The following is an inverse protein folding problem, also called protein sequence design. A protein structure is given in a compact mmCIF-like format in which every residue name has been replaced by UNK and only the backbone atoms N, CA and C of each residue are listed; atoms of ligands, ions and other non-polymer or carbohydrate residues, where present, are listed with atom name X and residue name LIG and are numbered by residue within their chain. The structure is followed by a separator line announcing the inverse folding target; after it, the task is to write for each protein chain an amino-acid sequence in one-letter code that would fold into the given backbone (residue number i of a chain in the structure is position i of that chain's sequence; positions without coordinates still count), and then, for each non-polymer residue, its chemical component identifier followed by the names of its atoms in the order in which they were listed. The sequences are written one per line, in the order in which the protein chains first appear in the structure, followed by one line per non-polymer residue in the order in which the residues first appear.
data_IF_100980003186
#
_entry.id   IF_100980003186
#
_cell.length_a   1.000
_cell.length_b   1.000
_cell.length_c   1.000
_cell.angle_alpha   90.00
_cell.angle_beta   90.00
_cell.angle_gamma   90.00
#
_symmetry.space_group_name_H-M   'P 1'
#
loop_
_entity.id
_entity.type
_entity.pdbx_description
1 polymer ?
#
# COMPACT_ATOMS: atom_id res chain seq x y z
N UNK A 1 33.69 -12.10 44.70
CA UNK A 1 33.07 -11.15 45.12
C UNK A 1 32.28 -9.82 43.84
N UNK A 2 30.80 -10.23 43.59
CA UNK A 2 30.08 -9.54 42.76
C UNK A 2 30.32 -9.59 41.70
N UNK A 3 29.57 -9.79 40.26
CA UNK A 3 28.09 -9.55 40.51
C UNK A 3 27.49 -9.31 39.29
N UNK A 4 26.54 -9.93 38.93
CA UNK A 4 25.90 -9.45 37.35
C UNK A 4 24.78 -10.49 36.82
N UNK A 5 23.77 -10.22 37.86
CA UNK A 5 23.16 -11.00 37.51
C UNK A 5 21.37 -9.82 36.69
N UNK A 6 21.41 -10.61 35.73
CA UNK A 6 20.04 -10.78 34.75
C UNK A 6 19.28 -9.04 34.49
N UNK A 7 19.39 -8.69 33.37
CA UNK A 7 18.47 -8.35 32.92
C UNK A 7 17.62 -8.90 31.65
N UNK A 8 17.12 -10.06 31.62
CA UNK A 8 16.41 -10.90 30.77
C UNK A 8 15.34 -10.07 30.48
N UNK A 9 14.83 -9.78 29.19
CA UNK A 9 13.50 -9.56 28.32
C UNK A 9 12.63 -9.09 28.84
N UNK A 10 11.92 -7.68 28.09
CA UNK A 10 10.32 -7.62 28.14
C UNK A 10 10.10 -6.89 26.86
N UNK A 11 10.24 -7.45 25.86
CA UNK A 11 10.20 -7.17 24.47
C UNK A 11 9.32 -8.10 23.70
N UNK A 12 8.58 -8.81 24.26
CA UNK A 12 7.12 -9.73 23.99
C UNK A 12 6.00 -9.76 24.00
N UNK A 13 5.47 -8.77 22.96
CA UNK A 13 3.89 -8.42 22.68
C UNK A 13 3.56 -7.92 21.87
N UNK A 14 4.37 -7.40 21.04
CA UNK A 14 3.27 -6.05 19.86
C UNK A 14 3.88 -6.91 18.55
N UNK A 15 4.54 -7.60 18.12
CA UNK A 15 4.29 -8.42 17.04
C UNK A 15 4.09 -9.65 16.61
N UNK A 16 2.55 -9.92 17.51
CA UNK A 16 1.55 -10.55 16.78
C UNK A 16 0.20 -10.02 16.13
N UNK A 17 0.07 -9.07 15.20
CA UNK A 17 -0.63 -8.28 14.62
C UNK A 17 -0.75 -9.24 13.66
N UNK A 18 -2.16 -10.02 13.56
CA UNK A 18 -2.30 -10.79 11.95
C UNK A 18 -2.32 -9.91 10.70
N UNK A 19 -2.01 -10.60 9.98
CA UNK A 19 -1.84 -9.68 8.55
C UNK A 19 -3.82 -9.14 8.02
N UNK A 20 -3.44 -8.21 7.91
CA UNK A 20 -5.04 -7.76 7.72
C UNK A 20 -5.36 -8.17 6.22
N UNK A 21 -6.57 -8.98 6.81
CA UNK A 21 -6.77 -10.17 5.26
C UNK A 21 -8.21 -9.00 4.85
N UNK A 22 -8.83 -10.18 4.02
CA UNK A 22 -9.80 -9.41 3.32
C UNK A 22 -11.23 -9.81 4.08
N UNK A 23 -12.06 -9.25 4.56
CA UNK A 23 -13.24 -9.69 5.48
C UNK A 23 -13.85 -11.03 5.00
N UNK A 24 -14.18 -10.79 3.05
CA UNK A 24 -14.83 -11.82 2.72
C UNK A 24 -13.86 -12.03 1.45
N UNK A 25 -14.06 -13.17 0.93
CA UNK A 25 -13.43 -14.14 -0.41
C UNK A 25 -11.81 -14.76 0.20
N UNK A 26 -11.15 -15.48 -0.87
CA UNK A 26 -10.27 -16.15 -0.69
C UNK A 26 -8.64 -15.34 -0.83
N UNK A 27 -8.28 -15.55 -0.51
CA UNK A 27 -6.69 -14.94 -0.58
C UNK A 27 -6.12 -14.95 -2.18
N UNK A 28 -5.98 -14.28 -3.21
CA UNK A 28 -5.57 -14.56 -4.62
C UNK A 28 -4.24 -15.41 -3.99
N UNK A 29 -3.79 -15.98 -4.90
CA UNK A 29 -2.48 -16.69 -4.78
C UNK A 29 -1.33 -15.43 -5.32
N UNK A 30 -0.37 -15.47 -4.82
CA UNK A 30 1.02 -14.49 -5.02
C UNK A 30 1.14 -14.06 -6.86
N UNK A 31 1.19 -12.98 -7.17
CA UNK A 31 1.06 -12.49 -8.37
C UNK A 31 -0.19 -13.30 -9.43
N UNK A 32 -1.36 -13.53 -9.38
CA UNK A 32 -2.13 -13.88 -10.23
C UNK A 32 -2.88 -13.23 -10.87
N UNK A 33 -2.73 -11.64 -10.09
CA UNK A 33 -3.08 -10.31 -10.84
C UNK A 33 -1.48 -9.49 -10.90
N UNK A 34 -0.92 -9.63 -12.26
CA UNK A 34 0.48 -8.78 -11.53
C UNK A 34 0.34 -7.14 -12.99
N UNK A 35 -0.97 -6.92 -12.87
CA UNK A 35 -1.21 -5.79 -13.48
C UNK A 35 -2.06 -5.20 -12.39
N UNK A 36 -2.00 -5.81 -11.19
CA UNK A 36 -2.66 -5.03 -10.35
C UNK A 36 -1.74 -3.81 -9.21
N UNK A 37 -1.94 -2.99 -8.97
CA UNK A 37 -0.61 -2.28 -8.13
C UNK A 37 -1.47 -1.35 -7.02
N UNK A 38 -0.70 -0.88 -6.32
CA UNK A 38 -0.80 -0.55 -4.65
C UNK A 38 -0.71 0.75 -5.02
N UNK A 39 -1.61 2.09 -4.70
CA UNK A 39 -1.16 3.42 -4.39
C UNK A 39 -1.01 4.03 -3.08
N UNK A 40 0.27 4.55 -2.29
CA UNK A 40 0.31 5.01 -1.27
C UNK A 40 0.40 6.59 -1.55
N UNK A 41 -0.49 7.21 -1.16
CA UNK A 41 -1.04 8.83 -1.46
C UNK A 41 -0.82 9.33 0.13
N UNK A 42 0.01 10.32 -0.21
CA UNK A 42 0.28 11.52 0.64
C UNK A 42 0.93 10.96 1.89
N UNK A 43 2.10 9.61 2.14
CA UNK A 43 2.99 9.10 2.57
C UNK A 43 2.02 8.13 3.77
N UNK A 44 1.01 7.20 3.28
CA UNK A 44 0.35 6.57 4.01
C UNK A 44 -0.79 7.45 4.50
N UNK A 45 -1.33 8.46 4.53
CA UNK A 45 -2.42 9.18 4.03
C UNK A 45 -4.20 8.22 3.29
N UNK A 46 -3.78 7.91 2.47
CA UNK A 46 -4.65 6.95 2.02
C UNK A 46 -3.95 5.56 0.84
N UNK A 47 -4.73 4.58 1.00
CA UNK A 47 -4.02 3.33 0.19
C UNK A 47 -5.44 3.36 -0.52
N UNK A 48 -5.15 3.32 -2.06
CA UNK A 48 -5.98 2.65 -2.93
C UNK A 48 -5.42 1.44 -4.01
N UNK A 49 -6.23 0.91 -4.88
CA UNK A 49 -6.00 0.10 -5.78
C UNK A 49 -6.01 0.71 -7.30
N UNK A 50 -5.12 0.04 -8.07
CA UNK A 50 -4.76 0.52 -9.24
C UNK A 50 -4.53 -0.75 -10.59
N UNK A 51 -4.63 -0.45 -11.33
CA UNK A 51 -4.37 -1.35 -12.88
C UNK A 51 -3.48 -0.65 -13.79
N UNK A 52 -2.37 -1.70 -13.99
CA UNK A 52 -1.29 -1.16 -15.25
C UNK A 52 -2.36 -1.43 -16.43
N UNK A 53 -2.52 -0.67 -17.21
CA UNK A 53 -3.25 -0.64 -18.43
C UNK A 53 -2.18 -0.25 -19.54
N UNK A 54 -0.71 0.18 -19.25
CA UNK A 54 0.00 0.46 -20.27
C UNK A 54 1.07 0.27 -19.88
N UNK A 55 2.76 0.31 -20.50
CA UNK A 55 3.60 0.27 -19.37
C UNK A 55 4.10 1.51 -18.45
N UNK A 56 3.57 2.39 -18.89
CA UNK A 56 3.79 3.46 -17.82
C UNK A 56 2.62 4.32 -17.55
N UNK A 57 1.20 3.68 -17.78
CA UNK A 57 -0.02 4.12 -17.30
C UNK A 57 -0.79 3.22 -15.99
N UNK A 58 -0.97 4.01 -15.03
CA UNK A 58 -2.14 2.99 -14.18
C UNK A 58 -3.53 3.85 -14.27
N UNK A 59 -4.30 2.96 -14.31
CA UNK A 59 -5.86 3.35 -14.39
C UNK A 59 -6.41 3.14 -12.69
N UNK A 60 -6.75 4.15 -12.21
CA UNK A 60 -7.43 4.32 -11.00
C UNK A 60 -8.90 4.93 -10.84
N UNK A 61 -9.81 4.76 -9.66
CA UNK A 61 -10.72 5.62 -9.24
C UNK A 61 -10.65 7.11 -8.91
N UNK A 62 -11.52 8.39 -9.38
CA UNK A 62 -11.23 9.49 -9.22
C UNK A 62 -11.26 9.42 -7.62
N UNK A 63 -12.11 9.33 -7.03
CA UNK A 63 -12.28 9.49 -5.48
C UNK A 63 -11.17 9.17 -4.68
N UNK A 64 -10.40 8.62 -5.51
CA UNK A 64 -8.80 8.28 -4.91
C UNK A 64 -8.73 9.43 -4.46
N UNK A 65 -7.79 10.59 -5.47
CA UNK A 65 -7.79 11.87 -5.45
C UNK A 65 -8.89 12.75 -5.02
N UNK A 66 -9.61 12.44 -4.66
CA UNK A 66 -10.54 13.79 -4.30
C UNK A 66 -10.51 14.23 -2.78
N UNK A 67 -10.62 15.47 -2.48
CA UNK A 67 -10.61 15.47 -0.71
C UNK A 67 -11.82 15.13 -0.30
N UNK A 68 -12.91 15.38 -1.08
CA UNK A 68 -13.97 14.67 -0.50
C UNK A 68 -14.39 13.06 -1.60
N UNK A 69 -13.94 12.20 -1.24
CA UNK A 69 -14.46 11.02 -2.10
C UNK A 69 -15.86 10.75 -2.41
N UNK A 70 -17.16 11.60 -2.12
CA UNK A 70 -18.24 11.05 -2.49
C UNK A 70 -18.68 12.17 -3.79
N UNK A 71 -17.83 13.82 -3.86
CA UNK A 71 -17.89 14.23 -4.59
C UNK A 71 -16.75 14.19 -5.60
N UNK A 72 -16.44 12.98 -5.96
CA UNK A 72 -15.53 13.02 -6.74
C UNK A 72 -15.63 13.38 -8.60
N UNK A 73 -16.19 14.12 -8.97
CA UNK A 73 -16.33 14.80 -10.31
C UNK A 73 -15.44 16.41 -10.51
N UNK A 74 -14.64 16.16 -9.92
CA UNK A 74 -13.75 17.64 -9.54
C UNK A 74 -12.14 17.62 -9.12
N UNK A 75 -11.90 16.49 -10.23
CA UNK A 75 -10.12 16.59 -10.24
C UNK A 75 -9.87 17.17 -11.19
N UNK A 76 -8.98 18.41 -11.03
CA UNK A 76 -7.73 18.89 -11.85
C UNK A 76 -6.89 18.36 -12.94
N UNK A 77 -6.87 18.33 -13.64
CA UNK A 77 -5.76 17.73 -14.67
C UNK A 77 -4.33 18.39 -13.86
N UNK A 78 -3.77 17.09 -14.15
CA UNK A 78 -2.30 17.20 -13.60
C UNK A 78 -1.36 16.33 -12.65
N UNK A 79 -0.52 16.37 -11.96
CA UNK A 79 0.11 16.08 -10.72
C UNK A 79 -0.95 15.54 -9.65
N UNK A 80 -0.93 14.17 -8.94
CA UNK A 80 -1.81 14.59 -8.23
C UNK A 80 -1.32 15.62 -6.99
N UNK A 81 -2.43 16.34 -5.92
CA UNK A 81 -1.89 17.08 -5.13
C UNK A 81 -1.29 16.64 -4.02
N UNK A 82 -1.49 15.02 -3.19
CA UNK A 82 -0.69 14.66 -2.57
C UNK A 82 0.40 13.77 -3.37
N UNK A 83 1.56 13.43 -2.78
CA UNK A 83 2.94 12.70 -3.28
C UNK A 83 2.01 11.33 -3.56
N UNK A 84 2.30 10.84 -4.43
CA UNK A 84 1.77 9.55 -4.55
C UNK A 84 2.85 8.47 -5.10
N UNK A 85 3.19 7.29 -4.59
CA UNK A 85 3.86 6.31 -4.83
C UNK A 85 2.57 4.53 -5.29
N UNK A 86 3.45 4.57 -6.39
CA UNK A 86 2.62 3.26 -7.24
C UNK A 86 3.58 2.17 -6.37
N UNK A 87 2.89 0.83 -6.13
CA UNK A 87 3.59 -0.54 -6.29
C UNK A 87 3.04 -1.58 -6.95
N UNK A 88 3.50 -1.69 -7.81
CA UNK A 88 2.92 -2.75 -9.18
C UNK A 88 3.76 -4.21 -9.07
N UNK A 89 3.16 -5.17 -9.29
CA UNK A 89 3.47 -6.65 -9.19
C UNK A 89 3.36 -7.25 -8.31
N UNK A 90 3.27 -6.56 -7.45
CA UNK A 90 3.55 -7.67 -5.92
C UNK A 90 1.89 -7.67 -5.14
N UNK A 91 1.88 -8.48 -4.76
CA UNK A 91 0.32 -8.57 -3.82
C UNK A 91 0.98 -8.77 -2.28
N UNK A 92 2.38 -9.41 -1.90
CA UNK A 92 2.49 -8.97 -0.39
C UNK A 92 3.65 -7.53 -0.70
N UNK A 93 3.22 -6.58 0.51
CA UNK A 93 3.81 -5.22 0.48
C UNK A 93 4.91 -5.68 1.03
N UNK A 94 5.41 -6.95 1.72
CA UNK A 94 6.51 -6.84 2.87
C UNK A 94 7.63 -7.34 1.82
N UNK A 95 7.85 -7.56 0.74
CA UNK A 95 8.11 -8.25 -0.03
C UNK A 95 9.06 -6.82 -0.77
N UNK A 96 10.01 -6.89 -1.54
CA UNK A 96 10.67 -5.93 -2.74
C UNK A 96 10.79 -6.41 -4.02
N UNK A 97 9.76 -7.13 -4.52
CA UNK A 97 9.16 -7.80 -5.75
C UNK A 97 8.54 -6.62 -6.97
N UNK A 98 8.44 -6.97 -7.95
CA UNK A 98 7.73 -5.75 -8.75
C UNK A 98 8.53 -4.38 -8.76
N UNK A 99 7.42 -3.32 -8.77
CA UNK A 99 8.31 -1.99 -9.12
C UNK A 99 7.57 -0.85 -8.51
N UNK A 100 8.75 -0.02 -7.82
CA UNK A 100 8.06 1.19 -6.93
C UNK A 100 8.11 2.49 -7.68
N UNK A 101 7.50 3.39 -8.27
CA UNK A 101 7.41 4.58 -9.08
C UNK A 101 6.47 5.38 -8.37
N UNK A 102 7.07 6.86 -8.78
CA UNK A 102 6.19 7.80 -8.02
C UNK A 102 5.16 8.21 -9.47
N UNK A 103 3.80 8.42 -8.94
CA UNK A 103 2.85 8.62 -9.93
C UNK A 103 3.05 10.48 -10.53
N UNK A 104 3.26 10.78 -11.52
CA UNK A 104 2.95 12.18 -12.01
C UNK A 104 2.42 12.64 -12.54
#
# INVERSE_FOLDING_TARGET
MTGGLLTAALVSGTFLAPAAHAVVGTPSADNAYAFTARLDIGDGKRACSAVLVDRDWLLTAASCFADNPAAAQQLLPGAPKDATTAFVGRTDSTTTAGQVRTVV
#
